data_IF_172154450547
#
_entry.id   IF_172154450547
#
_cell.length_a   1.000
_cell.length_b   1.000
_cell.length_c   1.000
_cell.angle_alpha   90.00
_cell.angle_beta   90.00
_cell.angle_gamma   90.00
#
_symmetry.space_group_name_H-M   'P 1'
#
loop_
_entity.id
_entity.type
_entity.pdbx_description
1 polymer ?
#
# COMPACT_ATOMS: atom_id res chain seq x y z
N UNK A 1 12.66 -16.75 11.64
CA UNK A 1 12.09 -15.54 11.27
C UNK A 1 10.37 -15.54 11.40
N UNK A 2 10.50 -14.30 12.85
CA UNK A 2 9.12 -14.41 13.39
C UNK A 2 8.30 -14.21 12.38
N UNK A 3 6.91 -14.64 12.91
CA UNK A 3 5.05 -14.46 12.77
C UNK A 3 5.03 -13.01 12.38
N UNK A 4 5.68 -12.45 13.67
CA UNK A 4 5.96 -10.34 13.72
C UNK A 4 6.00 -10.18 12.24
N UNK A 5 7.18 -10.45 11.42
CA UNK A 5 7.24 -10.02 10.51
C UNK A 5 6.31 -9.81 8.78
N UNK A 6 5.70 -10.83 8.89
CA UNK A 6 4.25 -11.12 8.09
C UNK A 6 3.16 -10.24 8.53
N UNK A 7 3.10 -10.59 9.65
CA UNK A 7 1.67 -9.95 10.37
C UNK A 7 1.94 -8.31 10.20
N UNK A 8 3.32 -7.93 10.11
CA UNK A 8 3.41 -6.26 10.04
C UNK A 8 3.05 -5.72 8.41
N UNK A 9 4.05 -6.57 7.58
CA UNK A 9 3.86 -6.80 6.24
C UNK A 9 1.87 -6.76 5.90
N UNK A 10 1.44 -7.73 6.13
CA UNK A 10 0.13 -7.77 5.63
C UNK A 10 -0.86 -6.16 6.18
N UNK A 11 -0.67 -6.20 7.92
CA UNK A 11 -0.46 -4.59 7.82
C UNK A 11 -0.68 -3.29 7.34
N UNK A 12 0.58 -3.51 6.91
CA UNK A 12 1.13 -2.34 5.91
C UNK A 12 0.37 -2.46 4.96
N UNK A 13 0.17 -3.72 3.96
CA UNK A 13 -0.38 -3.45 2.98
C UNK A 13 -1.80 -3.34 3.04
N UNK A 14 -2.58 -3.71 4.10
CA UNK A 14 -4.20 -3.16 4.44
C UNK A 14 -4.37 -1.78 4.78
N UNK A 15 -3.33 -1.11 5.21
CA UNK A 15 -3.21 -0.34 4.97
C UNK A 15 -3.11 0.73 3.67
N UNK A 16 -2.34 0.20 2.93
CA UNK A 16 -2.39 1.09 1.72
C UNK A 16 -3.43 0.56 1.02
N UNK A 17 -3.88 -0.50 0.89
CA UNK A 17 -5.06 -0.40 0.36
C UNK A 17 -6.76 0.64 0.98
N UNK A 18 -6.17 0.95 2.36
CA UNK A 18 -7.30 1.48 2.70
C UNK A 18 -6.98 3.26 2.38
N UNK A 19 -5.85 3.32 2.80
CA UNK A 19 -5.26 5.52 1.69
C UNK A 19 -5.43 5.22 0.90
N UNK A 20 -5.56 4.16 -0.57
CA UNK A 20 -5.73 4.14 -1.75
C UNK A 20 -7.28 4.65 -1.94
N UNK A 21 -8.24 3.94 -0.26
CA UNK A 21 -9.79 4.50 -0.39
C UNK A 21 -10.15 5.43 0.08
N UNK A 22 -9.26 6.64 0.24
CA UNK A 22 -9.90 7.80 0.93
C UNK A 22 -10.19 8.59 0.07
N UNK A 23 -10.48 9.88 0.72
CA UNK A 23 -11.46 10.37 -0.48
C UNK A 23 -10.46 11.45 -0.67
N UNK A 24 -9.42 11.99 0.34
CA UNK A 24 -8.23 12.64 0.16
C UNK A 24 -7.33 11.95 -1.57
N UNK A 25 -6.88 11.33 -1.27
CA UNK A 25 -6.72 10.22 -2.60
C UNK A 25 -7.36 10.08 -3.57
N UNK A 26 -8.94 10.19 -3.65
CA UNK A 26 -9.65 9.93 -4.45
C UNK A 26 -9.80 11.12 -5.23
N UNK A 27 -9.82 12.45 -4.84
CA UNK A 27 -9.83 14.24 -4.72
C UNK A 27 -8.53 14.27 -5.84
N UNK A 28 -7.76 14.23 -5.34
CA UNK A 28 -5.88 14.08 -5.61
C UNK A 28 -5.99 13.93 -7.01
N UNK A 29 -6.04 12.25 -7.41
CA UNK A 29 -6.18 11.41 -8.22
C UNK A 29 -7.50 11.60 -9.39
N UNK A 30 -8.20 12.70 -9.06
CA UNK A 30 -9.58 13.40 -10.20
C UNK A 30 -8.67 14.44 -10.73
N UNK A 31 -8.03 15.26 -10.13
CA UNK A 31 -7.46 15.74 -10.05
C UNK A 31 -6.25 15.94 -11.41
N UNK A 32 -5.50 14.78 -10.79
CA UNK A 32 -4.21 14.21 -11.65
C UNK A 32 -4.56 13.21 -12.72
N UNK A 33 -5.66 13.20 -13.07
CA UNK A 33 -6.57 12.20 -14.14
C UNK A 33 -5.77 10.80 -13.76
N UNK A 34 -5.10 10.59 -12.65
CA UNK A 34 -4.63 9.19 -12.44
C UNK A 34 -5.47 8.02 -11.73
N UNK A 35 -6.73 8.17 -11.81
CA UNK A 35 -7.82 7.22 -11.11
C UNK A 35 -7.19 5.76 -11.62
N UNK A 36 -7.43 5.41 -12.91
CA UNK A 36 -7.30 4.54 -13.14
C UNK A 36 -6.42 3.13 -12.59
N UNK A 37 -5.05 4.34 -12.71
CA UNK A 37 -3.85 3.61 -12.28
C UNK A 37 -4.07 3.44 -10.35
N UNK A 38 -4.37 4.15 -10.08
CA UNK A 38 -4.71 4.17 -8.19
C UNK A 38 -5.95 2.54 -8.17
N UNK A 39 -6.85 2.62 -9.16
CA UNK A 39 -7.79 1.62 -9.22
C UNK A 39 -6.79 0.33 -9.53
N UNK A 40 -5.91 0.31 -10.37
CA UNK A 40 -4.99 -1.11 -10.56
C UNK A 40 -4.39 -1.06 -9.69
N UNK A 41 -3.38 -0.47 -9.40
CA UNK A 41 -2.22 -0.15 -8.10
C UNK A 41 -3.08 -1.14 -6.56
N UNK A 42 -4.67 -0.79 -5.87
CA UNK A 42 -5.47 -1.29 -5.22
C UNK A 42 -5.51 -2.84 -5.78
N UNK A 43 -5.63 -3.56 -6.98
CA UNK A 43 -6.01 -4.17 -6.87
C UNK A 43 -4.56 -5.35 -7.23
N UNK A 44 -3.68 -4.42 -7.27
CA UNK A 44 -2.81 -5.52 -7.20
C UNK A 44 -2.29 -5.92 -5.59
N UNK A 45 -2.38 -4.81 -4.88
CA UNK A 45 -2.42 -4.87 -3.32
C UNK A 45 -3.14 -6.00 -2.44
N UNK A 46 -4.64 -6.19 -3.36
CA UNK A 46 -4.96 -6.84 -2.59
C UNK A 46 -4.93 -8.67 -3.00
N UNK A 47 -4.32 -8.69 -4.19
CA UNK A 47 -3.82 -9.72 -4.82
C UNK A 47 -2.40 -10.07 -4.13
N UNK A 48 -1.33 -9.04 -4.13
CA UNK A 48 -0.70 -8.90 -2.53
C UNK A 48 -0.50 -9.64 -1.20
N UNK A 49 -2.11 -9.03 -0.75
CA UNK A 49 -2.53 -9.50 0.33
C UNK A 49 -3.02 -11.25 0.57
N UNK A 50 -3.83 -11.89 -0.81
CA UNK A 50 -3.94 -12.80 -0.44
C UNK A 50 -2.84 -14.03 -0.85
N UNK A 51 -1.64 -13.58 -1.64
CA UNK A 51 -0.30 -14.23 -1.45
C UNK A 51 0.27 -14.74 -0.31
N UNK A 52 0.48 -12.97 0.61
CA UNK A 52 0.84 -13.08 2.01
C UNK A 52 -0.02 -14.18 3.00
N UNK A 53 -1.12 -14.26 3.19
CA UNK A 53 -2.03 -14.49 3.42
C UNK A 53 -2.04 -15.95 3.04
N UNK A 54 -1.45 -16.59 2.28
CA UNK A 54 -0.86 -17.95 1.37
C UNK A 54 0.31 -18.18 1.85
N UNK A 55 0.99 -17.50 2.51
CA UNK A 55 2.95 -16.97 2.51
C UNK A 55 3.32 -17.97 3.87
N UNK A 56 2.21 -18.35 4.44
CA UNK A 56 2.51 -18.60 5.96
C UNK A 56 2.86 -19.70 6.17
N UNK A 57 2.16 -20.85 5.17
CA UNK A 57 2.20 -22.14 5.33
C UNK A 57 4.04 -22.60 4.43
N UNK A 58 4.05 -21.77 3.72
CA UNK A 58 5.32 -22.07 2.91
C UNK A 58 6.48 -21.45 3.01
N UNK A 59 6.79 -20.03 4.07
CA UNK A 59 7.60 -18.95 4.41
C UNK A 59 8.43 -19.99 5.57
N UNK A 60 8.50 -20.89 5.73
CA UNK A 60 9.73 -21.99 6.79
C UNK A 60 10.32 -22.67 6.08
N UNK A 61 10.90 -22.57 4.66
CA UNK A 61 11.79 -23.52 3.75
C UNK A 61 12.64 -22.62 3.07
N UNK A 62 11.75 -21.42 2.03
CA UNK A 62 11.95 -20.88 1.59
C UNK A 62 13.15 -19.56 1.45
N UNK A 63 14.62 -19.19 0.89
CA UNK A 63 14.55 -17.88 1.24
C UNK A 63 14.52 -17.03 0.69
N UNK A 64 13.72 -17.33 -0.65
CA UNK A 64 13.87 -16.33 -1.80
C UNK A 64 12.26 -15.74 -1.23
N UNK A 65 11.38 -16.89 -0.81
CA UNK A 65 10.37 -15.65 -0.40
C UNK A 65 10.68 -15.11 0.91
N UNK A 66 11.34 -14.99 2.09
CA UNK A 66 12.13 -13.95 2.85
C UNK A 66 12.77 -12.66 1.93
N UNK A 67 14.02 -12.75 1.65
CA UNK A 67 13.93 -11.87 0.25
C UNK A 67 12.91 -11.17 -0.21
N UNK A 68 12.08 -11.89 -0.83
CA UNK A 68 10.90 -11.33 -1.29
C UNK A 68 9.87 -10.44 -0.69
N UNK A 69 9.44 -10.69 0.82
CA UNK A 69 8.64 -10.23 1.71
C UNK A 69 9.48 -8.76 2.11
N UNK A 70 11.16 -8.70 2.23
CA UNK A 70 11.85 -8.01 2.71
C UNK A 70 11.48 -6.72 1.83
N UNK A 71 11.75 -6.91 0.49
CA UNK A 71 11.57 -6.00 -0.21
C UNK A 71 10.44 -5.33 -0.90
N UNK A 72 9.11 -6.12 -0.72
CA UNK A 72 7.79 -5.88 -0.49
C UNK A 72 7.37 -4.87 0.72
N UNK A 73 7.94 -5.14 1.94
CA UNK A 73 8.09 -4.29 3.35
C UNK A 73 8.78 -2.98 3.01
N UNK A 74 9.91 -2.76 2.61
CA UNK A 74 10.56 -1.50 1.86
C UNK A 74 9.48 -0.54 1.18
N UNK A 75 9.26 -1.12 0.00
CA UNK A 75 8.03 -0.80 -1.01
C UNK A 75 7.60 -0.06 -0.53
N UNK A 76 6.44 -0.89 0.60
CA UNK A 76 5.44 -0.29 1.48
C UNK A 76 5.44 0.75 1.91
N UNK A 77 7.06 0.96 2.38
CA UNK A 77 6.85 2.10 3.24
C UNK A 77 6.96 3.72 2.25
N UNK A 78 7.71 3.06 1.07
CA UNK A 78 8.07 4.10 0.01
C UNK A 78 6.63 4.57 -0.18
N UNK A 79 5.63 3.73 -0.78
CA UNK A 79 4.22 4.12 -1.28
C UNK A 79 3.27 4.58 -0.21
N UNK A 80 3.85 4.43 1.55
CA UNK A 80 3.20 5.13 2.10
C UNK A 80 3.32 6.43 2.31
N UNK A 81 4.51 6.83 1.94
CA UNK A 81 5.19 8.28 2.19
C UNK A 81 4.55 8.87 0.99
N UNK A 82 4.61 8.31 -0.08
CA UNK A 82 3.70 8.74 -1.27
C UNK A 82 2.23 9.14 -1.52
N UNK A 83 1.96 8.47 -0.94
CA UNK A 83 0.32 8.46 -0.46
C UNK A 83 -0.13 9.96 0.38
N UNK A 84 0.83 10.02 1.88
CA UNK A 84 0.78 10.68 2.57
C UNK A 84 0.82 12.17 2.49
N UNK A 85 1.91 12.32 0.99
CA UNK A 85 1.61 13.59 0.54
C UNK A 85 1.21 14.26 -0.66
N UNK A 86 0.31 13.36 -1.06
CA UNK A 86 -0.77 13.39 -1.89
C UNK A 86 -1.84 13.54 -1.13
N UNK A 87 -2.25 13.47 -0.09
CA UNK A 87 -3.22 13.36 0.70
C UNK A 87 -2.97 15.14 1.24
N UNK A 88 -2.09 15.33 1.90
CA UNK A 88 -1.25 16.75 2.32
C UNK A 88 -1.83 17.41 0.94
N UNK A 89 -1.23 17.46 0.03
CA UNK A 89 -1.47 18.58 -1.32
C UNK A 89 -3.18 18.41 -1.32
N UNK A 90 -3.81 17.44 -1.30
CA UNK A 90 -5.22 17.34 -1.43
C UNK A 90 -5.73 18.36 -0.26
N UNK A 91 -5.52 18.13 0.71
CA UNK A 91 -6.14 19.27 1.81
C UNK A 91 -5.65 19.87 1.48
N UNK A 92 -4.29 20.77 1.68
CA UNK A 92 -3.80 21.92 1.22
C UNK A 92 -4.54 22.88 0.04
N UNK A 93 -4.96 21.98 -0.83
CA UNK A 93 -5.94 22.65 -2.07
C UNK A 93 -7.31 23.25 -1.45
N UNK A 94 -7.61 21.69 -0.36
CA UNK A 94 -9.14 22.57 0.04
C UNK A 94 -9.08 23.36 0.87
N UNK A 95 -8.21 23.94 1.71
CA UNK A 95 -8.01 25.05 2.48
C UNK A 95 -7.45 25.89 1.92
N UNK A 96 -7.00 26.40 0.94
CA UNK A 96 -6.45 27.35 0.06
C UNK A 96 -7.75 28.31 -0.35
N UNK A 97 -8.86 27.96 -0.53
CA UNK A 97 -10.04 28.70 -0.83
C UNK A 97 -10.86 29.26 0.74
N UNK A 98 -10.85 30.74 0.79
CA UNK A 98 -12.37 30.90 0.83
C UNK A 98 -13.32 31.39 0.39
#
# INVERSE_FOLDING_TARGET
MSIIGEAILTACVEMLINKLASEGIRLFARQGRIQADLVKWKNKLVTIKAVLDDAEEKKKTDDSVKLWLGELQNLAYDVEDLLDEFQTEAFREEVACP
#
